data_IF_247957681529
#
_entry.id   IF_247957681529
#
_cell.length_a   1.000
_cell.length_b   1.000
_cell.length_c   1.000
_cell.angle_alpha   90.00
_cell.angle_beta   90.00
_cell.angle_gamma   90.00
#
_symmetry.space_group_name_H-M   'P 1'
#
loop_
_entity.id
_entity.type
_entity.pdbx_description
1 polymer ?
#
# COMPACT_ATOMS: atom_id res chain seq x y z
N UNK A 1 -32.84 22.72 39.96
CA UNK A 1 -31.64 22.66 40.48
C UNK A 1 -31.30 21.36 41.34
N UNK A 2 -30.34 20.90 41.34
CA UNK A 2 -30.37 18.81 42.36
C UNK A 2 -30.47 17.82 41.26
N UNK A 3 -29.44 16.98 41.19
CA UNK A 3 -28.17 16.63 41.27
C UNK A 3 -27.17 15.92 40.66
N UNK A 4 -26.25 16.38 39.86
CA UNK A 4 -25.18 16.32 39.15
C UNK A 4 -23.78 15.97 39.88
N UNK A 5 -23.88 15.73 40.96
CA UNK A 5 -23.22 14.86 42.18
C UNK A 5 -23.02 13.78 42.50
N UNK A 6 -22.60 12.95 41.49
CA UNK A 6 -22.00 11.21 42.36
C UNK A 6 -21.70 11.36 40.52
N UNK A 7 -20.22 10.88 40.55
CA UNK A 7 -19.17 10.16 41.41
C UNK A 7 -17.71 10.62 40.49
N UNK A 8 -17.23 12.15 41.19
CA UNK A 8 -16.00 12.10 40.68
C UNK A 8 -14.97 12.03 42.27
N UNK A 9 -15.51 11.65 43.06
CA UNK A 9 -14.60 11.69 43.86
C UNK A 9 -13.97 10.38 44.32
N UNK A 10 -13.95 9.36 43.37
CA UNK A 10 -12.91 7.87 43.70
C UNK A 10 -11.86 7.96 42.66
N UNK A 11 -11.31 8.81 41.86
CA UNK A 11 -9.81 8.52 41.37
C UNK A 11 -8.94 9.98 41.71
N UNK A 12 -8.16 8.90 42.68
CA UNK A 12 -7.02 9.51 43.32
C UNK A 12 -6.15 8.75 42.36
N UNK A 13 -5.55 9.32 41.01
CA UNK A 13 -4.17 8.50 40.83
C UNK A 13 -2.74 9.47 41.36
N UNK A 14 -2.39 8.09 42.38
CA UNK A 14 -1.16 8.54 42.61
C UNK A 14 0.01 8.11 42.00
N UNK A 15 0.28 9.41 41.14
CA UNK A 15 1.76 8.90 39.56
C UNK A 15 3.30 8.39 40.71
N UNK A 16 2.82 7.16 40.53
CA UNK A 16 4.49 6.45 41.12
C UNK A 16 5.46 7.06 39.73
N UNK A 17 5.72 7.74 39.87
CA UNK A 17 6.99 8.33 39.22
C UNK A 17 8.23 7.46 39.02
N UNK A 18 9.08 6.82 37.87
CA UNK A 18 9.84 6.15 37.58
C UNK A 18 10.32 4.85 38.36
N UNK A 19 9.21 4.00 38.30
CA UNK A 19 9.30 2.46 38.38
C UNK A 19 9.49 1.43 37.36
N UNK A 20 10.51 1.40 36.30
CA UNK A 20 10.92 1.14 35.63
C UNK A 20 12.33 1.07 35.31
N UNK A 21 13.30 1.16 36.08
CA UNK A 21 15.06 1.45 35.76
C UNK A 21 15.17 -0.13 36.07
N UNK A 22 14.67 -1.70 36.68
CA UNK A 22 15.07 -2.51 37.11
C UNK A 22 13.93 -3.95 36.41
N UNK A 23 14.53 -3.80 35.30
CA UNK A 23 14.05 -5.09 34.30
C UNK A 23 15.21 -5.85 33.98
N UNK A 24 15.91 -6.68 35.21
CA UNK A 24 17.50 -7.23 34.37
C UNK A 24 16.57 -8.30 33.65
N UNK A 25 16.73 -8.31 32.05
CA UNK A 25 16.70 -9.22 31.10
C UNK A 25 18.19 -10.02 30.96
N UNK A 26 18.35 -10.88 31.59
CA UNK A 26 19.37 -11.62 31.08
C UNK A 26 19.10 -12.22 29.79
N UNK A 27 20.20 -11.34 29.11
CA UNK A 27 20.62 -12.25 27.81
C UNK A 27 20.86 -13.71 27.97
N UNK A 28 19.79 -14.86 27.74
CA UNK A 28 19.68 -16.22 27.28
C UNK A 28 20.48 -16.50 25.91
N UNK A 29 22.37 -16.76 26.69
CA UNK A 29 23.07 -17.30 25.38
C UNK A 29 22.79 -18.40 24.73
N UNK A 30 22.52 -18.37 23.10
CA UNK A 30 22.11 -19.32 22.26
C UNK A 30 23.43 -19.91 21.92
N UNK A 31 24.22 -20.55 22.50
CA UNK A 31 25.51 -21.57 22.13
C UNK A 31 25.10 -22.14 20.54
N UNK A 32 25.45 -21.93 19.47
CA UNK A 32 25.52 -22.66 18.66
C UNK A 32 26.91 -22.90 17.95
N UNK A 33 27.13 -24.63 17.86
CA UNK A 33 28.66 -24.68 17.19
C UNK A 33 29.37 -24.25 16.40
N UNK A 34 30.66 -24.48 16.04
CA UNK A 34 31.82 -23.97 15.44
C UNK A 34 31.65 -25.02 14.07
N UNK A 35 31.03 -24.66 13.03
CA UNK A 35 31.80 -25.36 12.03
C UNK A 35 33.33 -25.04 11.61
N UNK A 36 33.86 -25.93 11.24
CA UNK A 36 35.33 -26.60 11.00
C UNK A 36 36.19 -25.35 10.29
N UNK A 37 37.26 -24.75 10.69
CA UNK A 37 38.15 -23.65 9.73
C UNK A 37 39.81 -24.18 9.46
N UNK A 38 40.00 -24.78 8.14
CA UNK A 38 40.97 -24.79 7.32
C UNK A 38 41.70 -23.25 7.54
N UNK A 39 42.87 -23.52 7.54
CA UNK A 39 43.41 -22.42 7.93
C UNK A 39 44.96 -22.60 6.73
N UNK A 40 44.74 -21.58 5.92
CA UNK A 40 46.10 -21.40 4.79
C UNK A 40 46.36 -19.69 4.55
N UNK A 41 47.46 -20.02 4.21
CA UNK A 41 48.08 -18.69 3.94
C UNK A 41 47.47 -17.59 2.92
N UNK A 42 47.84 -16.25 3.24
CA UNK A 42 47.61 -14.84 2.72
C UNK A 42 46.25 -14.88 1.53
N UNK A 43 45.62 -14.85 1.89
CA UNK A 43 44.07 -14.86 1.30
C UNK A 43 43.62 -13.21 0.62
N UNK A 44 43.90 -12.63 -0.28
CA UNK A 44 42.95 -11.45 -0.86
C UNK A 44 41.98 -11.56 -0.30
N UNK A 45 41.22 -10.61 0.21
CA UNK A 45 39.88 -10.64 0.83
C UNK A 45 39.08 -10.81 -0.55
N UNK A 46 37.71 -11.48 -0.04
CA UNK A 46 36.54 -11.36 -1.42
C UNK A 46 35.70 -10.53 -1.22
N UNK A 47 35.78 -9.74 -0.55
CA UNK A 47 34.78 -8.46 -0.56
C UNK A 47 35.64 -7.28 -0.31
N UNK A 48 35.33 -6.19 -0.93
CA UNK A 48 35.88 -4.67 -0.35
C UNK A 48 35.24 -3.97 0.50
N UNK A 49 36.16 -2.69 0.70
CA UNK A 49 35.84 -2.22 1.81
C UNK A 49 34.42 -1.83 1.97
N UNK A 50 33.75 -1.41 0.75
CA UNK A 50 32.18 -1.41 1.00
C UNK A 50 31.50 -2.47 1.32
N UNK A 51 32.27 -4.00 1.37
CA UNK A 51 31.09 -5.38 1.45
C UNK A 51 30.62 -5.68 0.01
N UNK A 52 30.86 -5.59 -1.51
CA UNK A 52 31.25 -6.43 -2.61
C UNK A 52 31.89 -7.34 -2.79
N UNK A 53 31.62 -8.17 -2.86
CA UNK A 53 32.45 -9.78 -3.57
C UNK A 53 33.08 -9.41 -4.44
N UNK A 54 34.44 -9.62 -4.58
CA UNK A 54 35.57 -9.42 -5.68
C UNK A 54 36.10 -10.50 -5.89
N UNK A 55 35.06 -10.79 -7.19
CA UNK A 55 36.30 -12.14 -8.66
C UNK A 55 36.78 -11.81 -9.65
N UNK A 56 37.82 -12.87 -10.05
CA UNK A 56 38.18 -12.53 -10.86
C UNK A 56 37.43 -12.48 -12.43
N UNK A 57 36.28 -13.35 -12.44
CA UNK A 57 35.55 -13.44 -13.34
C UNK A 57 34.79 -12.42 -13.52
N UNK A 58 34.35 -11.44 -12.38
CA UNK A 58 33.47 -10.41 -12.83
C UNK A 58 34.07 -9.12 -13.00
N UNK A 59 34.18 -8.58 -14.21
CA UNK A 59 34.43 -7.35 -14.55
C UNK A 59 34.11 -5.87 -13.57
N UNK A 60 32.70 -6.17 -12.53
CA UNK A 60 32.50 -5.63 -11.42
C UNK A 60 32.66 -6.32 -10.18
N UNK A 61 32.48 -5.48 -8.81
CA UNK A 61 32.06 -6.16 -7.89
C UNK A 61 30.73 -5.85 -7.73
N UNK A 62 30.44 -7.34 -7.69
CA UNK A 62 28.63 -7.99 -7.06
C UNK A 62 28.47 -7.81 -5.48
N UNK A 63 27.11 -7.05 -5.67
CA UNK A 63 26.53 -7.13 -4.31
C UNK A 63 26.02 -8.70 -3.95
N UNK A 64 26.16 -9.27 -2.38
CA UNK A 64 25.45 -10.43 -2.58
C UNK A 64 25.13 -10.23 -0.86
N UNK A 65 24.10 -10.99 -0.45
CA UNK A 65 23.44 -11.13 0.52
C UNK A 65 24.44 -12.39 1.06
N UNK A 66 24.43 -13.05 2.35
CA UNK A 66 25.01 -14.26 2.87
C UNK A 66 23.57 -15.43 3.01
N UNK A 67 22.67 -14.81 2.45
CA UNK A 67 21.35 -15.47 2.09
C UNK A 67 21.49 -15.93 0.82
N UNK A 68 22.33 -15.64 -0.02
CA UNK A 68 22.87 -15.83 -1.76
C UNK A 68 21.73 -15.16 -2.29
N UNK A 69 20.79 -14.82 -2.19
CA UNK A 69 19.97 -13.96 -3.21
C UNK A 69 20.55 -12.62 -3.44
N UNK A 70 20.54 -12.61 -4.54
CA UNK A 70 21.29 -11.46 -5.48
C UNK A 70 20.63 -10.18 -5.24
N UNK A 71 18.79 -10.15 -4.97
CA UNK A 71 18.23 -9.01 -4.71
C UNK A 71 17.58 -8.96 -3.71
N UNK A 72 18.13 -9.51 -2.38
CA UNK A 72 18.12 -9.19 -1.00
C UNK A 72 18.20 -8.08 -0.39
N UNK A 73 17.21 -7.46 0.15
CA UNK A 73 16.73 -5.68 0.42
C UNK A 73 17.26 -5.81 1.82
N UNK A 74 17.69 -6.78 2.29
CA UNK A 74 18.91 -6.88 3.72
C UNK A 74 17.64 -7.34 4.88
N UNK A 75 17.73 -8.18 5.75
CA UNK A 75 16.54 -8.65 7.06
C UNK A 75 17.47 -8.22 8.31
N UNK A 76 18.70 -7.25 8.13
CA UNK A 76 19.09 -6.92 9.61
C UNK A 76 19.45 -5.84 9.39
N UNK A 77 19.65 -5.42 10.94
CA UNK A 77 19.90 -4.38 11.28
C UNK A 77 21.50 -3.71 10.20
N UNK A 78 21.11 -1.94 10.71
CA UNK A 78 22.73 -1.47 9.71
C UNK A 78 23.32 -2.43 10.52
N UNK A 79 24.71 -2.69 9.56
CA UNK A 79 26.28 -3.16 10.21
C UNK A 79 26.59 -1.47 10.51
N UNK A 80 27.39 -1.72 11.47
CA UNK A 80 28.10 -0.46 11.73
C UNK A 80 29.05 -0.25 11.01
N UNK A 81 29.64 -0.96 10.37
CA UNK A 81 31.06 -1.26 9.97
C UNK A 81 30.64 -0.67 8.35
N UNK A 82 30.08 -1.97 7.24
CA UNK A 82 29.50 -1.31 6.23
C UNK A 82 28.33 -0.81 5.53
N UNK A 83 27.70 -0.66 7.29
CA UNK A 83 26.19 0.32 6.68
C UNK A 83 24.93 -0.75 5.96
N UNK A 84 25.71 -1.61 5.60
CA UNK A 84 24.47 -2.87 5.08
C UNK A 84 23.32 -3.14 6.16
N UNK A 85 22.10 -3.24 4.92
CA UNK A 85 21.39 -4.13 6.01
C UNK A 85 21.38 -5.82 5.65
N UNK A 86 22.30 -6.18 4.82
CA UNK A 86 22.38 -7.54 4.61
C UNK A 86 23.24 -8.58 5.63
N UNK A 87 22.16 -9.47 5.63
CA UNK A 87 22.25 -10.97 6.35
C UNK A 87 23.79 -11.52 6.63
N UNK A 88 24.20 -11.50 7.55
CA UNK A 88 25.71 -12.28 7.84
C UNK A 88 25.61 -12.29 9.18
N UNK A 89 26.48 -13.38 9.82
CA UNK A 89 26.98 -13.34 11.25
C UNK A 89 28.22 -12.35 11.31
N UNK A 90 29.04 -11.66 10.16
CA UNK A 90 30.38 -11.14 9.97
C UNK A 90 29.59 -9.83 9.53
N UNK A 91 30.12 -9.21 8.89
CA UNK A 91 30.30 -8.02 7.76
C UNK A 91 31.35 -8.25 7.01
N UNK A 92 30.43 -8.01 5.87
CA UNK A 92 31.28 -8.60 4.63
C UNK A 92 32.00 -7.30 4.01
N UNK A 93 32.41 -5.91 4.74
CA UNK A 93 33.90 -5.36 5.26
C UNK A 93 34.83 -6.03 4.80
N UNK A 94 35.80 -5.92 4.24
CA UNK A 94 37.53 -6.53 3.46
C UNK A 94 37.16 -7.94 4.01
N UNK A 95 36.31 -9.08 3.91
CA UNK A 95 36.23 -10.23 4.43
C UNK A 95 36.93 -11.23 3.69
N UNK A 96 37.58 -11.94 4.46
CA UNK A 96 38.05 -13.76 3.37
C UNK A 96 37.11 -14.48 3.52
N UNK A 97 36.46 -14.45 3.71
CA UNK A 97 35.41 -15.70 3.83
C UNK A 97 33.87 -15.44 2.80
N UNK A 98 33.76 -16.26 1.96
CA UNK A 98 32.24 -16.30 1.21
C UNK A 98 31.45 -17.60 2.01
N UNK A 99 29.99 -17.78 2.07
CA UNK A 99 29.05 -18.59 2.18
C UNK A 99 29.07 -19.46 1.10
N UNK A 100 29.18 -21.13 1.04
CA UNK A 100 29.60 -21.72 -0.37
C UNK A 100 27.75 -21.88 -0.76
N UNK A 101 27.02 -22.44 0.49
CA UNK A 101 26.12 -22.90 0.77
C UNK A 101 25.59 -22.35 2.42
N UNK A 102 23.71 -22.32 2.07
CA UNK A 102 23.27 -21.85 3.44
C UNK A 102 21.43 -22.33 3.43
N UNK A 103 21.57 -22.99 4.40
CA UNK A 103 20.20 -23.49 4.57
C UNK A 103 19.39 -23.22 5.32
N UNK A 104 17.69 -22.87 4.57
CA UNK A 104 17.20 -22.26 5.39
C UNK A 104 16.06 -22.56 6.17
N UNK A 105 15.62 -22.32 7.33
CA UNK A 105 15.35 -22.99 8.48
C UNK A 105 13.66 -22.77 8.08
N UNK A 106 12.84 -23.71 8.59
CA UNK A 106 11.10 -23.28 7.90
C UNK A 106 11.00 -23.45 6.98
N UNK A 107 11.47 -23.94 5.76
CA UNK A 107 11.33 -24.20 4.25
C UNK A 107 11.97 -25.51 4.41
N UNK A 108 11.71 -27.26 5.19
CA UNK A 108 12.10 -27.95 5.00
C UNK A 108 13.42 -28.59 4.75
N UNK A 109 13.96 -27.73 5.36
CA UNK A 109 15.83 -27.58 5.20
C UNK A 109 16.60 -27.53 3.86
N UNK A 110 15.83 -26.44 2.55
CA UNK A 110 16.11 -26.15 1.39
C UNK A 110 17.59 -25.52 1.72
N UNK A 111 18.54 -26.42 0.68
CA UNK A 111 19.61 -25.96 0.47
C UNK A 111 20.18 -24.64 -0.82
N UNK A 112 20.46 -23.90 -0.63
CA UNK A 112 20.71 -22.29 -1.40
C UNK A 112 22.31 -22.86 -1.98
N UNK A 113 23.21 -22.93 -2.76
CA UNK A 113 24.01 -23.02 -3.33
C UNK A 113 24.28 -21.68 -4.06
N UNK A 114 25.60 -21.08 -3.58
CA UNK A 114 26.15 -19.69 -3.96
C UNK A 114 26.24 -19.54 -5.36
N UNK A 115 25.35 -18.24 -5.76
CA UNK A 115 25.49 -18.42 -7.60
C UNK A 115 26.42 -17.46 -8.41
N UNK A 116 27.73 -17.49 -7.35
CA UNK A 116 28.67 -16.59 -7.47
C UNK A 116 29.91 -17.74 -7.49
N UNK A 117 30.29 -19.21 -7.06
CA UNK A 117 31.44 -19.82 -7.31
C UNK A 117 30.88 -21.20 -7.48
N UNK A 118 31.54 -21.79 -8.49
CA UNK A 118 31.42 -22.85 -9.06
C UNK A 118 31.99 -24.34 -8.12
N UNK A 119 31.11 -24.74 -7.50
CA UNK A 119 31.40 -26.27 -6.31
C UNK A 119 32.18 -27.56 -7.40
N UNK A 120 31.29 -27.21 -8.47
CA UNK A 120 31.53 -28.56 -9.16
C UNK A 120 31.97 -28.64 -10.58
N UNK A 121 33.14 -27.41 -10.95
CA UNK A 121 33.82 -28.46 -12.38
C UNK A 121 32.85 -27.92 -13.25
N UNK A 122 31.97 -27.80 -14.01
CA UNK A 122 30.92 -27.47 -14.97
C UNK A 122 30.67 -25.78 -15.13
N UNK A 123 31.31 -25.59 -16.69
CA UNK A 123 30.71 -24.14 -17.13
C UNK A 123 29.48 -24.48 -17.60
N UNK A 124 28.92 -23.41 -16.79
CA UNK A 124 27.29 -22.94 -17.44
C UNK A 124 28.30 -21.89 -18.47
N UNK A 125 27.72 -22.70 -19.81
CA UNK A 125 27.84 -21.16 -20.86
C UNK A 125 26.52 -20.60 -20.58
N UNK A 126 26.54 -18.80 -20.98
CA UNK A 126 25.65 -18.16 -21.17
C UNK A 126 25.02 -18.02 -22.28
N UNK A 127 24.11 -19.10 -22.34
CA UNK A 127 22.67 -18.94 -23.00
C UNK A 127 22.32 -17.01 -23.46
N UNK A 128 22.92 -16.85 -24.72
CA UNK A 128 22.07 -16.27 -25.84
C UNK A 128 20.98 -16.58 -25.92
N UNK A 129 19.87 -15.39 -24.94
CA UNK A 129 18.47 -15.35 -25.85
C UNK A 129 18.53 -15.02 -27.16
N UNK A 130 18.08 -15.72 -27.90
CA UNK A 130 18.26 -15.37 -29.50
C UNK A 130 16.17 -14.38 -29.00
N UNK A 131 16.90 -13.26 -29.45
CA UNK A 131 15.99 -12.73 -29.55
C UNK A 131 15.01 -12.65 -30.54
N UNK A 132 14.00 -13.09 -31.05
CA UNK A 132 12.42 -13.68 -31.51
C UNK A 132 12.15 -12.66 -31.54
N UNK A 133 11.85 -11.67 -32.64
CA UNK A 133 10.96 -10.32 -32.53
C UNK A 133 9.91 -11.15 -32.40
N UNK A 134 9.02 -11.47 -31.71
CA UNK A 134 7.26 -11.49 -31.65
C UNK A 134 7.10 -10.73 -31.91
N UNK A 135 5.99 -10.50 -32.51
CA UNK A 135 4.87 -9.81 -33.11
C UNK A 135 4.31 -8.59 -31.97
N UNK A 136 4.81 -7.58 -31.55
CA UNK A 136 3.85 -6.47 -30.92
C UNK A 136 2.72 -6.94 -29.82
N UNK A 137 2.82 -7.44 -29.03
CA UNK A 137 2.08 -7.61 -28.09
C UNK A 137 2.68 -6.59 -27.20
N UNK A 138 2.07 -5.49 -27.07
CA UNK A 138 2.39 -3.99 -26.30
C UNK A 138 2.07 -4.26 -24.92
N UNK A 139 3.13 -5.05 -24.43
CA UNK A 139 2.53 -5.20 -22.54
C UNK A 139 2.51 -3.79 -21.95
N UNK A 140 1.28 -3.89 -21.09
CA UNK A 140 0.51 -2.57 -21.10
C UNK A 140 1.22 -2.72 -19.36
N UNK A 141 2.10 -1.12 -20.04
CA UNK A 141 3.08 -1.21 -18.70
C UNK A 141 2.39 0.30 -17.88
N UNK A 142 2.48 -0.83 -15.89
CA UNK A 142 1.65 -0.09 -15.09
C UNK A 142 1.82 1.49 -15.04
N UNK A 143 1.03 2.59 -14.36
CA UNK A 143 1.37 3.83 -14.11
C UNK A 143 1.82 4.01 -12.89
N UNK A 144 3.09 3.23 -12.76
CA UNK A 144 3.40 3.12 -11.49
C UNK A 144 4.74 4.21 -11.35
N UNK A 145 4.22 5.20 -9.68
CA UNK A 145 5.10 6.70 -9.58
C UNK A 145 6.16 6.33 -9.23
N UNK A 146 6.87 7.77 -9.35
CA UNK A 146 8.42 7.67 -8.76
C UNK A 146 8.22 7.56 -7.52
N UNK A 147 9.71 6.78 -6.79
CA UNK A 147 10.33 6.27 -5.69
C UNK A 147 9.76 4.94 -5.19
N UNK A 148 8.91 4.48 -6.47
CA UNK A 148 8.52 2.98 -6.42
C UNK A 148 8.72 1.72 -7.09
N UNK A 149 9.36 0.47 -6.50
CA UNK A 149 10.14 -0.48 -6.94
C UNK A 149 10.14 -0.77 -8.71
N UNK A 150 8.65 -0.41 -9.19
CA UNK A 150 8.27 -0.85 -10.35
C UNK A 150 8.10 0.33 -11.52
N UNK A 151 8.77 1.29 -10.84
CA UNK A 151 8.52 2.67 -11.57
C UNK A 151 9.49 2.32 -12.54
N UNK A 152 8.92 2.46 -14.15
CA UNK A 152 9.75 2.53 -15.29
C UNK A 152 9.16 3.65 -16.40
N UNK A 153 7.80 4.39 -16.38
CA UNK A 153 7.33 5.25 -17.21
C UNK A 153 7.77 6.95 -16.67
N UNK A 154 8.15 7.68 -17.67
CA UNK A 154 8.60 9.04 -17.16
C UNK A 154 7.06 9.27 -16.79
N UNK A 155 7.33 10.41 -15.58
CA UNK A 155 5.91 11.63 -15.71
C UNK A 155 4.89 11.79 -16.68
N UNK A 156 5.45 12.38 -18.16
CA UNK A 156 4.61 12.18 -19.10
C UNK A 156 4.02 11.28 -19.52
N UNK A 157 4.56 10.12 -19.37
CA UNK A 157 3.99 8.61 -20.24
C UNK A 157 2.70 8.48 -18.93
N UNK A 158 3.06 8.54 -17.71
CA UNK A 158 2.12 8.19 -16.79
C UNK A 158 0.97 9.25 -17.07
N UNK A 159 1.07 10.63 -17.14
CA UNK A 159 0.37 11.55 -17.32
C UNK A 159 -0.94 11.49 -18.88
N UNK A 160 -0.07 10.97 -19.68
CA UNK A 160 -0.91 10.68 -21.05
C UNK A 160 -1.58 9.84 -20.49
N UNK A 161 -1.46 8.55 -19.70
CA UNK A 161 -2.27 7.22 -19.53
C UNK A 161 -3.68 7.95 -18.29
N UNK A 162 -3.12 8.63 -17.81
CA UNK A 162 -4.29 9.47 -16.51
C UNK A 162 -5.22 9.80 -17.36
N UNK A 163 -4.71 11.05 -18.66
CA UNK A 163 -5.55 11.62 -19.40
C UNK A 163 -6.55 10.92 -20.07
N UNK A 164 -5.76 9.63 -20.97
CA UNK A 164 -6.42 8.80 -21.38
C UNK A 164 -8.00 8.05 -20.67
N UNK A 165 -7.17 7.82 -19.58
CA UNK A 165 -8.25 6.78 -18.81
C UNK A 165 -9.19 7.93 -18.21
N UNK A 166 -9.01 8.87 -18.09
CA UNK A 166 -10.70 10.19 -17.62
C UNK A 166 -11.11 10.40 -19.00
N UNK A 167 -10.71 10.15 -20.35
CA UNK A 167 -11.57 10.62 -21.37
C UNK A 167 -12.35 9.16 -21.75
N UNK A 168 -11.99 8.04 -21.55
CA UNK A 168 -12.77 7.22 -21.44
C UNK A 168 -14.29 7.23 -20.81
N UNK A 169 -13.66 7.52 -19.10
CA UNK A 169 -14.56 7.55 -18.34
C UNK A 169 -15.42 8.93 -18.42
N UNK A 170 -15.32 9.74 -18.89
CA UNK A 170 -15.82 10.93 -19.43
C UNK A 170 -16.83 10.73 -20.85
N UNK A 171 -16.70 10.05 -21.38
CA UNK A 171 -17.46 9.53 -22.84
C UNK A 171 -18.21 8.43 -22.28
N UNK A 172 -18.52 7.63 -21.21
CA UNK A 172 -19.14 6.65 -20.72
C UNK A 172 -20.31 6.81 -20.20
N UNK A 173 -19.94 8.73 -19.38
CA UNK A 173 -21.18 9.02 -18.46
C UNK A 173 -21.12 8.89 -17.08
N UNK A 174 -19.42 8.48 -16.47
CA UNK A 174 -19.98 8.12 -15.55
C UNK A 174 -19.79 9.82 -14.40
N UNK A 175 -20.01 9.36 -13.60
CA UNK A 175 -20.50 10.80 -12.37
C UNK A 175 -19.31 11.28 -12.21
N UNK A 176 -18.49 10.48 -11.60
CA UNK A 176 -16.68 11.18 -11.06
C UNK A 176 -16.10 9.88 -11.12
N UNK A 177 -14.64 10.25 -11.17
CA UNK A 177 -13.47 9.64 -10.66
C UNK A 177 -12.75 9.43 -9.84
N UNK A 178 -11.72 8.78 -9.16
CA UNK A 178 -10.78 8.86 -7.90
C UNK A 178 -9.61 8.60 -8.86
N UNK A 179 -8.96 9.18 -8.25
CA UNK A 179 -7.28 8.39 -8.47
C UNK A 179 -6.54 8.33 -7.28
N UNK A 180 -6.42 7.24 -7.82
CA UNK A 180 -5.79 6.08 -6.86
C UNK A 180 -4.28 5.66 -7.16
N UNK A 181 -3.03 5.60 -6.33
CA UNK A 181 -1.95 4.95 -6.81
C UNK A 181 -1.97 3.70 -6.30
N UNK A 182 -2.75 2.94 -7.02
CA UNK A 182 -3.00 1.53 -6.84
C UNK A 182 -2.13 0.43 -7.32
N UNK A 183 -0.47 1.38 -8.39
CA UNK A 183 -0.33 0.33 -8.77
C UNK A 183 1.62 0.52 -8.63
N UNK A 184 1.10 1.54 -7.06
CA UNK A 184 2.69 1.83 -6.36
C UNK A 184 3.07 0.29 -5.21
N UNK A 185 3.00 -0.69 -5.69
CA UNK A 185 3.51 -2.07 -4.69
C UNK A 185 4.85 -1.96 -4.92
N UNK A 186 5.13 -2.54 -3.12
CA UNK A 186 4.47 -2.49 -2.26
C UNK A 186 4.20 -0.93 -1.47
N UNK A 187 2.94 -0.90 -0.83
CA UNK A 187 2.65 0.48 -0.38
C UNK A 187 3.46 0.54 1.20
N UNK A 188 3.49 2.07 1.37
CA UNK A 188 4.21 2.51 2.24
C UNK A 188 3.05 3.44 3.23
N UNK A 189 2.97 2.91 4.35
CA UNK A 189 2.28 3.78 5.45
C UNK A 189 2.30 5.10 5.79
N UNK A 190 1.25 5.63 5.62
CA UNK A 190 1.27 7.47 5.66
C UNK A 190 2.48 7.89 6.55
N UNK A 191 3.25 7.66 7.38
CA UNK A 191 4.37 8.20 7.61
C UNK A 191 5.66 8.20 6.54
N UNK A 192 5.85 7.10 6.14
CA UNK A 192 6.58 6.45 5.31
C UNK A 192 6.62 7.25 3.96
N UNK A 193 5.40 8.08 3.36
CA UNK A 193 5.06 8.56 1.96
C UNK A 193 5.83 9.48 1.42
N UNK A 194 6.51 9.85 0.51
CA UNK A 194 7.61 10.78 0.07
C UNK A 194 6.92 12.00 -0.48
N UNK A 195 6.99 12.60 -0.20
CA UNK A 195 7.05 14.31 -1.28
C UNK A 195 6.79 13.55 -2.56
N UNK A 196 7.44 12.86 -3.29
CA UNK A 196 7.21 12.37 -4.59
C UNK A 196 6.32 12.18 -4.67
N UNK A 197 5.56 11.45 -4.36
CA UNK A 197 3.93 10.69 -4.03
C UNK A 197 3.08 12.04 -4.20
N UNK A 198 2.86 12.97 -3.46
CA UNK A 198 2.19 13.82 -3.15
C UNK A 198 2.05 14.66 -4.75
N UNK A 199 4.08 15.04 -5.15
CA UNK A 199 3.77 15.87 -6.31
C UNK A 199 3.22 15.18 -7.53
N UNK A 200 3.71 14.32 -7.62
CA UNK A 200 3.02 13.35 -8.89
C UNK A 200 1.35 13.45 -8.84
N UNK A 201 0.37 12.61 -7.69
CA UNK A 201 -0.85 12.46 -7.59
C UNK A 201 -0.77 14.23 -7.40
N UNK A 202 -0.32 14.99 -6.88
CA UNK A 202 -0.89 16.72 -7.40
C UNK A 202 -0.96 16.76 -9.30
N UNK A 203 0.63 16.60 -9.81
CA UNK A 203 0.23 16.53 -11.07
C UNK A 203 -1.04 16.14 -12.04
N UNK A 204 -1.26 14.67 -11.37
CA UNK A 204 -1.53 13.65 -12.13
C UNK A 204 -3.40 14.11 -12.03
N UNK A 205 -3.76 14.61 -10.67
CA UNK A 205 -4.90 15.11 -10.55
C UNK A 205 -5.46 16.28 -11.16
N UNK A 206 -4.23 17.31 -11.41
CA UNK A 206 -4.92 18.04 -11.94
C UNK A 206 -5.22 18.32 -13.63
N UNK A 207 -4.01 17.28 -14.27
CA UNK A 207 -4.72 16.82 -15.66
C UNK A 207 -5.71 16.20 -15.29
N UNK A 208 -6.22 15.03 -15.12
CA UNK A 208 -6.84 14.22 -14.92
C UNK A 208 -8.19 15.24 -14.85
N UNK A 209 -8.88 15.87 -14.20
CA UNK A 209 -9.70 17.10 -13.61
C UNK A 209 -9.70 18.03 -15.17
N UNK A 210 -8.87 18.47 -15.19
CA UNK A 210 -8.92 19.09 -16.68
C UNK A 210 -9.37 18.75 -17.49
N UNK A 211 -9.51 17.22 -18.34
CA UNK A 211 -10.01 16.28 -19.48
C UNK A 211 -11.69 16.14 -18.65
N UNK A 212 -12.00 15.34 -17.35
CA UNK A 212 -12.78 14.82 -16.75
C UNK A 212 -14.08 15.74 -16.98
N UNK A 213 -13.70 17.04 -16.10
CA UNK A 213 -14.70 18.07 -15.59
C UNK A 213 -15.22 18.62 -17.15
N UNK A 214 -16.91 18.24 -17.22
CA UNK A 214 -17.85 18.87 -18.18
C UNK A 214 -18.65 20.46 -17.67
N UNK A 215 -19.02 21.48 -18.15
CA UNK A 215 -19.56 22.39 -18.11
C UNK A 215 -21.01 22.06 -18.49
N UNK A 216 -21.47 20.93 -18.64
CA UNK A 216 -22.81 20.32 -18.99
C UNK A 216 -23.51 19.59 -17.86
N UNK A 217 -22.46 18.77 -16.77
CA UNK A 217 -22.84 17.88 -15.70
C UNK A 217 -21.70 18.01 -14.83
N UNK A 218 -22.92 17.75 -13.44
CA UNK A 218 -21.64 17.77 -12.60
C UNK A 218 -20.49 16.44 -12.09
N UNK A 219 -19.37 16.71 -12.13
CA UNK A 219 -18.78 15.90 -12.42
C UNK A 219 -17.80 16.03 -10.68
N UNK A 220 -18.04 14.55 -10.38
CA UNK A 220 -16.86 14.79 -8.86
C UNK A 220 -15.31 14.03 -9.36
N UNK A 221 -14.65 14.62 -8.58
CA UNK A 221 -13.27 14.04 -8.64
C UNK A 221 -12.41 14.09 -7.22
N UNK A 222 -12.08 12.85 -7.17
CA UNK A 222 -11.83 12.68 -5.84
C UNK A 222 -10.09 12.42 -5.85
N UNK A 223 -9.32 12.21 -4.69
CA UNK A 223 -8.01 11.23 -4.45
C UNK A 223 -7.97 10.11 -3.62
N UNK A 224 -6.91 9.26 -3.82
CA UNK A 224 -6.78 8.62 -2.61
C UNK A 224 -5.26 8.29 -2.52
N UNK A 225 -4.41 8.33 -1.28
CA UNK A 225 -2.96 7.62 -1.48
C UNK A 225 -2.89 6.61 -0.13
N UNK A 226 -2.74 5.11 -1.22
CA UNK A 226 -2.97 4.21 -0.16
C UNK A 226 -1.93 3.48 1.02
N UNK A 227 -2.27 2.78 2.25
CA UNK A 227 -1.72 2.39 3.28
C UNK A 227 -2.01 3.89 4.19
N UNK A 228 -3.70 4.61 4.27
CA UNK A 228 -3.05 5.53 4.97
C UNK A 228 -3.19 6.99 5.26
N UNK A 229 -2.43 7.17 3.92
CA UNK A 229 -1.89 8.73 3.71
C UNK A 229 -3.14 9.42 3.37
N UNK A 230 -4.03 9.94 4.42
CA UNK A 230 -5.22 10.56 4.18
C UNK A 230 -4.58 12.11 4.35
N UNK A 231 -3.79 12.45 4.83
CA UNK A 231 -3.17 13.84 4.70
C UNK A 231 -2.57 14.58 3.86
N UNK A 232 -1.59 13.47 2.68
CA UNK A 232 -1.28 13.13 1.88
C UNK A 232 -2.40 13.40 0.92
N UNK A 233 -3.56 12.76 0.75
CA UNK A 233 -4.40 12.82 -0.41
C UNK A 233 -5.04 14.20 0.29
N UNK A 234 -5.42 14.21 0.95
CA UNK A 234 -6.02 15.96 1.23
C UNK A 234 -5.22 17.00 1.05
N UNK A 235 -3.55 17.08 0.83
CA UNK A 235 -3.02 17.78 0.48
C UNK A 235 -3.01 18.04 -1.38
N UNK A 236 -3.03 16.81 -2.23
CA UNK A 236 -3.56 16.44 -3.37
C UNK A 236 -4.50 17.27 -3.42
N UNK A 237 -5.84 16.64 -3.31
CA UNK A 237 -6.90 17.63 -3.25
C UNK A 237 -6.92 18.75 -3.05
N UNK A 238 -6.23 19.48 -2.03
CA UNK A 238 -6.43 21.05 -2.06
C UNK A 238 -5.75 21.78 -2.96
N UNK A 239 -4.64 21.04 -3.12
CA UNK A 239 -4.08 21.61 -4.23
C UNK A 239 -4.00 21.06 -5.97
N UNK A 240 -5.04 20.49 -6.10
CA UNK A 240 -5.71 19.99 -7.58
C UNK A 240 -7.01 20.51 -7.70
N UNK A 241 -7.64 21.15 -6.46
CA UNK A 241 -9.18 21.74 -5.74
C UNK A 241 -10.12 20.76 -6.87
N UNK A 242 -10.09 19.20 -5.87
CA UNK A 242 -10.64 18.40 -5.86
C UNK A 242 -11.85 18.22 -5.18
N UNK A 243 -12.89 17.54 -5.08
CA UNK A 243 -14.00 17.68 -4.30
C UNK A 243 -14.13 16.69 -2.95
N UNK A 244 -13.08 15.34 -3.19
CA UNK A 244 -13.39 14.74 -1.84
C UNK A 244 -11.85 13.90 -1.62
N UNK A 245 -11.78 13.35 -0.42
CA UNK A 245 -10.72 12.28 -0.57
C UNK A 245 -11.55 11.40 -0.04
N UNK A 246 -10.89 9.76 -0.86
CA UNK A 246 -11.60 8.62 0.02
C UNK A 246 -10.16 8.47 0.91
N UNK A 247 -11.06 8.65 2.44
CA UNK A 247 -10.21 8.26 3.77
C UNK A 247 -10.38 6.89 4.26
N UNK A 248 -9.25 6.00 3.99
CA UNK A 248 -8.66 4.54 4.72
C UNK A 248 -8.42 4.68 6.06
N UNK A 249 -8.85 3.37 7.27
CA UNK A 249 -8.61 3.88 8.65
C UNK A 249 -9.04 5.31 9.33
N UNK A 250 -9.92 6.06 9.05
CA UNK A 250 -10.47 7.08 9.66
C UNK A 250 -10.43 6.99 11.30
N UNK A 251 -12.05 6.06 11.37
CA UNK A 251 -11.88 5.10 12.74
C UNK A 251 -11.47 4.16 12.83
N UNK A 252 -11.10 3.85 14.23
CA UNK A 252 -10.97 2.55 14.55
C UNK A 252 -9.59 1.72 13.83
N UNK A 253 -8.84 1.03 14.83
CA UNK A 253 -7.56 0.31 14.24
C UNK A 253 -8.01 -0.57 13.63
N UNK A 254 -7.17 -1.55 12.68
CA UNK A 254 -6.98 -2.81 12.02
C UNK A 254 -5.63 -3.48 11.70
N UNK A 255 -5.59 -4.40 11.10
CA UNK A 255 -4.20 -5.29 10.57
C UNK A 255 -4.45 -4.81 9.10
N UNK A 256 -3.50 -4.36 8.35
CA UNK A 256 -3.75 -4.50 6.80
C UNK A 256 -2.68 -4.90 6.76
N UNK A 257 -2.54 -5.11 5.03
CA UNK A 257 -0.80 -5.86 4.60
C UNK A 257 0.38 -5.25 4.95
N UNK A 258 0.42 -3.43 5.36
CA UNK A 258 1.08 -2.81 5.44
C UNK A 258 1.47 -3.38 7.02
N UNK A 259 0.78 -3.65 7.75
CA UNK A 259 0.79 -4.11 9.34
C UNK A 259 -0.23 -3.10 10.21
N UNK A 260 -0.03 -2.70 11.60
CA UNK A 260 -1.21 -2.23 12.51
C UNK A 260 -1.22 -0.70 11.32
N UNK A 261 -2.58 -0.85 11.10
CA UNK A 261 -3.10 0.42 10.42
C UNK A 261 -4.11 1.59 12.20
N UNK A 262 -3.41 2.98 11.92
CA UNK A 262 -4.10 3.47 13.37
C UNK A 262 -5.05 4.45 12.85
N UNK A 263 -6.33 4.38 13.49
CA UNK A 263 -7.52 5.71 13.28
C UNK A 263 -6.91 6.99 13.10
N UNK A 264 -6.79 7.58 12.15
CA UNK A 264 -6.34 9.02 11.62
C UNK A 264 -7.80 10.08 11.83
N UNK A 265 -8.62 9.94 12.21
CA UNK A 265 -9.91 11.25 12.37
C UNK A 265 -9.58 12.48 12.68
N UNK A 266 -8.59 12.49 14.12
CA UNK A 266 -8.36 13.94 14.53
C UNK A 266 -7.02 14.27 14.01
N UNK A 267 -6.41 13.51 13.50
CA UNK A 267 -4.91 14.21 12.73
C UNK A 267 -6.07 14.96 11.48
N UNK A 268 -6.28 13.92 10.86
CA UNK A 268 -7.04 14.34 9.43
C UNK A 268 -7.57 15.87 9.44
N UNK A 269 -8.63 15.47 10.36
CA UNK A 269 -9.86 16.73 10.53
C UNK A 269 -9.17 18.42 10.80
N UNK A 270 -7.88 18.09 11.77
CA UNK A 270 -7.32 18.96 12.18
C UNK A 270 -6.43 19.87 11.19
N UNK A 271 -6.06 18.83 10.27
CA UNK A 271 -4.84 19.09 9.15
C UNK A 271 -5.66 19.44 8.36
N UNK A 272 -6.97 19.38 7.58
CA UNK A 272 -8.23 19.66 6.93
C UNK A 272 -8.14 21.35 7.20
N UNK A 273 -8.62 21.39 8.61
CA UNK A 273 -8.93 22.75 9.05
C UNK A 273 -7.55 23.50 8.41
N UNK A 274 -6.27 23.30 9.31
CA UNK A 274 -5.59 23.55 9.07
C UNK A 274 -4.61 24.23 7.99
N UNK A 275 -4.82 23.79 7.11
CA UNK A 275 -4.78 23.73 4.97
C UNK A 275 -5.82 24.56 4.44
N UNK A 276 -7.13 24.99 5.25
CA UNK A 276 -8.53 25.68 4.40
C UNK A 276 -8.64 24.88 3.16
N UNK A 277 -8.80 23.42 3.51
CA UNK A 277 -9.50 22.20 2.61
C UNK A 277 -10.62 22.01 3.68
N UNK A 278 -11.63 23.03 4.24
CA UNK A 278 -12.95 22.69 4.62
C UNK A 278 -14.09 22.27 3.72
N UNK A 279 -13.67 22.45 2.20
CA UNK A 279 -14.86 22.29 1.38
C UNK A 279 -14.49 21.06 0.50
N UNK A 280 -13.30 20.49 1.51
CA UNK A 280 -13.12 19.10 0.29
C UNK A 280 -13.37 18.34 1.73
N UNK A 281 -14.92 17.14 1.13
CA UNK A 281 -15.22 15.98 1.87
C UNK A 281 -14.25 15.39 2.04
N UNK A 282 -14.03 14.14 2.85
CA UNK A 282 -13.51 13.08 3.42
C UNK A 282 -14.50 11.62 3.76
N UNK A 283 -14.66 10.91 2.96
CA UNK A 283 -15.49 9.59 2.56
C UNK A 283 -14.62 9.03 3.00
N UNK A 284 -15.27 7.87 3.95
CA UNK A 284 -14.52 6.92 5.18
C UNK A 284 -14.58 5.76 4.52
N UNK A 285 -13.43 4.79 4.37
CA UNK A 285 -13.81 3.03 4.35
C UNK A 285 -14.06 2.74 5.64
N UNK A 286 -15.14 1.80 5.84
CA UNK A 286 -15.76 1.13 7.06
C UNK A 286 -15.41 -0.25 6.97
N UNK A 287 -15.31 -0.88 7.73
CA UNK A 287 -14.39 -2.38 7.67
C UNK A 287 -13.86 -2.52 5.96
N UNK A 288 -12.73 -2.16 5.81
CA UNK A 288 -12.26 -2.01 4.76
C UNK A 288 -11.68 -3.48 4.77
N UNK A 289 -11.76 -3.97 3.09
CA UNK A 289 -11.35 -4.61 2.71
C UNK A 289 -10.01 -5.40 2.96
N UNK A 290 -9.45 -6.39 2.73
CA UNK A 290 -7.77 -6.69 3.07
C UNK A 290 -7.40 -6.64 4.09
N UNK A 291 -8.34 -6.31 5.05
CA UNK A 291 -7.75 -5.98 6.61
C UNK A 291 -8.81 -6.97 7.85
N UNK A 292 -7.54 -7.04 8.46
CA UNK A 292 -8.59 -8.15 9.39
C UNK A 292 -8.91 -7.24 10.45
N UNK A 293 -9.80 -7.06 10.85
CA UNK A 293 -10.60 -6.03 11.54
C UNK A 293 -10.90 -7.16 13.40
N UNK A 294 -9.97 -8.34 13.53
CA UNK A 294 -10.32 -9.18 14.71
C UNK A 294 -10.19 -8.90 16.01
N UNK A 295 -9.34 -6.89 15.73
CA UNK A 295 -9.08 -6.08 17.14
C UNK A 295 -10.38 -5.23 17.65
N UNK A 296 -10.99 -5.03 16.34
CA UNK A 296 -12.30 -4.51 16.86
C UNK A 296 -13.35 -4.88 16.37
N UNK A 297 -13.59 -6.72 16.51
CA UNK A 297 -14.92 -7.21 16.22
C UNK A 297 -15.71 -7.60 17.12
N UNK A 298 -15.56 -7.12 17.81
CA UNK A 298 -16.44 -6.50 19.15
C UNK A 298 -17.72 -5.18 18.15
N UNK A 299 -17.05 -4.38 17.24
CA UNK A 299 -17.51 -2.95 16.83
C UNK A 299 -18.63 -3.85 15.20
N UNK A 300 -19.69 -3.43 15.18
CA UNK A 300 -20.77 -3.45 14.20
C UNK A 300 -19.94 -3.08 13.00
N UNK A 301 -20.73 -3.09 11.78
CA UNK A 301 -20.68 -2.08 10.58
C UNK A 301 -21.35 -0.56 10.98
N UNK A 302 -22.42 -0.63 11.45
CA UNK A 302 -23.46 0.65 12.05
C UNK A 302 -22.47 1.23 13.01
N UNK A 303 -22.23 0.73 13.49
CA UNK A 303 -20.99 1.39 15.08
C UNK A 303 -19.96 2.31 14.88
N UNK A 304 -19.51 1.67 13.29
CA UNK A 304 -18.18 2.11 12.93
C UNK A 304 -18.65 3.51 12.02
N UNK A 305 -19.97 3.16 11.16
CA UNK A 305 -20.29 4.26 10.88
C UNK A 305 -20.57 5.68 11.41
N UNK A 306 -21.46 5.30 12.55
CA UNK A 306 -22.04 6.15 13.14
C UNK A 306 -20.74 6.92 14.09
N UNK A 307 -19.56 6.09 13.87
CA UNK A 307 -18.14 6.68 14.72
C UNK A 307 -17.76 7.46 13.62
N UNK A 308 -17.63 7.11 12.43
CA UNK A 308 -17.54 8.16 11.37
C UNK A 308 -17.99 9.48 11.34
N UNK A 309 -19.66 9.40 11.24
CA UNK A 309 -20.04 10.04 11.45
C UNK A 309 -19.69 11.31 13.00
N UNK A 310 -19.57 10.95 14.05
CA UNK A 310 -19.33 11.56 15.04
C UNK A 310 -18.07 12.42 15.22
N UNK A 311 -17.13 11.46 14.62
CA UNK A 311 -15.89 12.27 14.37
C UNK A 311 -15.59 13.19 12.87
N UNK A 312 -16.98 13.56 12.56
CA UNK A 312 -17.10 14.87 11.27
C UNK A 312 -16.73 14.28 10.21
N UNK A 313 -16.53 12.83 9.74
CA UNK A 313 -16.13 12.22 8.23
C UNK A 313 -17.99 13.14 7.35
N UNK A 314 -17.59 12.77 6.32
CA UNK A 314 -18.67 13.21 5.24
C UNK A 314 -19.61 12.66 4.25
N UNK A 315 -18.96 11.54 4.64
CA UNK A 315 -19.68 10.34 4.30
C UNK A 315 -18.91 9.09 3.83
N UNK A 316 -19.56 7.96 4.26
CA UNK A 316 -18.95 6.07 4.51
C UNK A 316 -19.07 5.20 3.34
N UNK A 317 -17.78 4.47 3.35
CA UNK A 317 -17.75 3.41 1.97
C UNK A 317 -17.90 2.33 2.93
N UNK A 318 -18.88 1.78 2.35
CA UNK A 318 -19.08 -0.24 2.64
C UNK A 318 -18.50 -0.75 1.58
N UNK A 319 -17.78 -1.28 2.07
CA UNK A 319 -16.37 -2.78 1.70
C UNK A 319 -17.01 -4.57 1.61
N UNK A 320 -17.05 -4.78 0.52
CA UNK A 320 -17.36 -6.28 0.65
C UNK A 320 -15.52 -6.81 1.31
N UNK A 321 -15.77 -8.02 2.11
CA UNK A 321 -14.47 -8.69 2.70
C UNK A 321 -13.14 -8.68 1.93
N UNK A 322 -13.58 -9.14 0.56
CA UNK A 322 -12.24 -9.01 -0.45
C UNK A 322 -12.46 -8.33 -1.68
N UNK A 323 -11.30 -7.86 -2.46
CA UNK A 323 -11.28 -7.60 -3.98
C UNK A 323 -12.42 -8.59 -4.87
N UNK A 324 -13.49 -8.32 -5.27
CA UNK A 324 -14.81 -8.65 -6.27
C UNK A 324 -15.92 -9.80 -5.39
N UNK A 325 -15.48 -9.62 -4.24
CA UNK A 325 -16.37 -10.08 -3.33
C UNK A 325 -17.69 -8.67 -3.10
N UNK A 326 -19.15 -8.44 -2.99
CA UNK A 326 -20.14 -7.59 -3.06
C UNK A 326 -20.20 -7.04 -1.55
N UNK A 327 -20.29 -6.26 -0.96
CA UNK A 327 -20.61 -6.21 0.31
C UNK A 327 -21.82 -6.87 0.33
N UNK A 328 -22.09 -7.05 1.90
CA UNK A 328 -23.50 -7.04 2.33
C UNK A 328 -24.63 -6.51 2.28
N UNK A 329 -25.55 -7.03 1.56
CA UNK A 329 -26.59 -5.90 1.53
C UNK A 329 -27.47 -5.58 2.71
N UNK A 330 -27.37 -6.85 3.84
CA UNK A 330 -28.21 -6.08 5.50
C UNK A 330 -26.93 -4.99 6.03
N UNK A 331 -25.51 -4.91 5.98
CA UNK A 331 -24.86 -3.96 6.33
C UNK A 331 -25.21 -2.71 6.15
N UNK A 332 -25.68 -2.22 4.18
CA UNK A 332 -26.35 -1.26 4.14
C UNK A 332 -27.57 -0.98 5.10
N UNK A 333 -27.87 -1.51 5.23
CA UNK A 333 -29.72 -1.58 6.48
C UNK A 333 -29.10 -0.97 7.59
N UNK A 334 -27.86 -1.55 8.61
CA UNK A 334 -27.24 -1.16 9.24
C UNK A 334 -26.50 -0.07 9.40
N UNK A 335 -25.78 0.09 8.69
CA UNK A 335 -25.13 1.59 8.20
C UNK A 335 -26.24 3.17 8.49
N UNK A 336 -27.42 2.51 7.98
CA UNK A 336 -28.21 3.51 7.65
C UNK A 336 -28.98 3.83 9.18
N UNK A 337 -29.16 3.01 9.34
CA UNK A 337 -29.58 2.75 11.32
C UNK A 337 -29.03 3.40 12.64
N UNK A 338 -27.77 3.79 11.85
CA UNK A 338 -26.91 4.30 12.85
C UNK A 338 -26.27 5.39 12.29
N UNK A 339 -26.37 6.05 11.05
CA UNK A 339 -25.70 7.11 10.57
C UNK A 339 -26.83 7.62 9.11
N UNK A 340 -26.50 9.15 9.48
CA UNK A 340 -27.12 9.89 8.52
C UNK A 340 -26.03 9.90 7.12
N UNK A 341 -25.07 9.65 7.61
CA UNK A 341 -23.88 10.05 5.84
C UNK A 341 -24.26 9.28 5.18
N UNK A 342 -23.81 10.07 3.66
CA UNK A 342 -24.24 9.29 2.68
C UNK A 342 -23.13 8.26 2.42
N UNK A 343 -23.82 7.32 2.09
CA UNK A 343 -23.27 5.55 2.01
C UNK A 343 -22.95 5.38 0.46
N UNK A 344 -21.51 4.97 0.28
CA UNK A 344 -20.87 4.30 -0.95
C UNK A 344 -20.83 3.19 -1.23
N UNK A 345 -20.90 2.51 -1.87
CA UNK A 345 -20.08 1.41 -2.29
C UNK A 345 -19.24 1.09 -2.86
N UNK A 346 -18.43 0.49 -2.17
CA UNK A 346 -16.74 0.52 -2.94
C UNK A 346 -15.98 -0.95 -3.27
N UNK A 347 -16.80 -1.68 -2.92
CA UNK A 347 -16.60 -3.01 -3.37
C UNK A 347 -17.54 -3.88 -4.34
N UNK A 348 -16.95 -4.95 -5.18
CA UNK A 348 -17.74 -6.03 -5.97
C UNK A 348 -18.88 -6.07 -6.53
N UNK A 349 -19.12 -4.16 -7.08
CA UNK A 349 -20.71 -4.07 -8.09
C UNK A 349 -20.10 -4.29 -9.39
N UNK A 350 -20.90 -4.51 -9.77
CA UNK A 350 -20.98 -5.21 -11.28
C UNK A 350 -22.48 -4.92 -11.40
N UNK A 351 -22.69 -5.02 -12.96
CA UNK A 351 -23.76 -4.57 -13.57
C UNK A 351 -24.99 -5.40 -13.22
N UNK A 352 -24.92 -6.91 -12.57
CA UNK A 352 -25.71 -7.60 -12.29
C UNK A 352 -26.25 -7.63 -10.81
N UNK A 353 -25.55 -7.28 -9.73
CA UNK A 353 -25.59 -7.00 -8.07
C UNK A 353 -25.89 -5.59 -7.62
N UNK A 354 -25.68 -4.36 -8.73
CA UNK A 354 -25.96 -2.75 -8.32
C UNK A 354 -27.12 -2.48 -7.81
N UNK A 355 -28.64 -3.23 -8.51
CA UNK A 355 -29.35 -3.43 -8.01
C UNK A 355 -29.79 -3.83 -6.47
N UNK A 356 -29.18 -4.38 -5.79
CA UNK A 356 -29.53 -4.51 -4.61
C UNK A 356 -28.98 -3.85 -3.88
N UNK A 357 -28.26 -2.72 -4.38
CA UNK A 357 -28.15 -1.69 -3.48
C UNK A 357 -28.72 -0.24 -3.52
N UNK A 358 -29.72 -0.44 -4.53
CA UNK A 358 -30.67 1.08 -4.43
C UNK A 358 -30.34 1.88 -3.82
N UNK A 359 -29.87 1.36 -2.36
CA UNK A 359 -30.29 2.41 -1.13
C UNK A 359 -29.27 3.22 -0.93
N UNK A 360 -28.30 2.81 -1.51
CA UNK A 360 -26.56 3.67 -1.57
C UNK A 360 -26.75 4.96 -2.57
N UNK A 361 -25.95 5.69 -2.48
CA UNK A 361 -25.72 7.49 -2.87
C UNK A 361 -24.99 6.98 -3.99
N UNK A 362 -23.68 6.11 -3.96
CA UNK A 362 -23.18 6.12 -4.73
C UNK A 362 -22.30 4.85 -5.11
N UNK A 363 -21.38 4.32 -5.94
CA UNK A 363 -20.75 2.99 -6.37
C UNK A 363 -19.01 3.35 -7.07
N UNK A 364 -18.60 2.94 -6.35
CA UNK A 364 -17.28 2.96 -6.50
C UNK A 364 -16.74 2.01 -7.37
N UNK A 365 -16.66 1.60 -8.32
CA UNK A 365 -15.97 0.53 -9.61
C UNK A 365 -14.65 0.55 -9.96
N UNK A 366 -14.23 -0.18 -9.45
CA UNK A 366 -12.47 -0.99 -10.21
C UNK A 366 -12.49 -1.51 -11.02
N UNK A 367 -12.20 -2.90 -10.74
CA UNK A 367 -11.45 -3.77 -11.64
C UNK A 367 -12.39 -4.30 -12.60
N UNK A 368 -14.02 -4.17 -12.12
CA UNK A 368 -15.01 -4.51 -12.98
C UNK A 368 -14.88 -3.77 -14.50
N UNK A 369 -14.56 -2.40 -14.16
CA UNK A 369 -14.09 -1.52 -15.93
C UNK A 369 -12.63 -1.77 -16.41
N UNK A 370 -11.74 -2.73 -16.17
CA UNK A 370 -10.92 -3.30 -16.49
C UNK A 370 -11.38 -4.19 -17.51
N UNK A 371 -10.08 -4.46 -18.35
CA UNK A 371 -10.27 -5.63 -19.29
C UNK A 371 -10.15 -6.99 -17.92
N UNK A 372 -11.20 -8.29 -18.53
CA UNK A 372 -11.11 -9.26 -17.87
C UNK A 372 -11.44 -9.49 -16.58
N UNK A 373 -12.30 -8.33 -15.83
CA UNK A 373 -12.01 -7.83 -14.24
C UNK A 373 -10.76 -7.63 -13.39
N UNK A 374 -9.65 -7.66 -14.24
CA UNK A 374 -8.50 -7.92 -13.34
C UNK A 374 -7.86 -6.18 -13.48
N UNK A 375 -7.60 -5.58 -11.83
CA UNK A 375 -7.05 -4.65 -11.52
C UNK A 375 -6.41 -3.98 -12.73
N UNK A 376 -4.99 -4.87 -12.74
CA UNK A 376 -3.93 -4.47 -13.48
C UNK A 376 -3.85 -4.05 -14.46
N UNK A 377 -5.20 -4.35 -15.67
CA UNK A 377 -5.26 -4.66 -16.84
C UNK A 377 -5.95 -3.08 -17.04
N UNK A 378 -5.82 -2.75 -18.57
CA UNK A 378 -6.39 -1.76 -19.41
C UNK A 378 -7.72 -1.60 -19.04
N UNK A 379 -8.54 -0.19 -19.35
CA UNK A 379 -9.83 -0.24 -18.91
C UNK A 379 -10.51 -0.33 -20.30
N UNK A 380 -12.22 -0.87 -20.01
CA UNK A 380 -12.72 -1.62 -21.16
C UNK A 380 -13.89 -0.75 -20.99
N UNK A 381 -14.01 -0.10 -22.50
CA UNK A 381 -14.97 0.95 -22.41
C UNK A 381 -16.56 0.55 -22.90
N UNK A 382 -16.42 -0.86 -23.19
CA UNK A 382 -17.38 -1.51 -23.83
C UNK A 382 -18.20 -1.80 -21.99
N UNK A 383 -17.53 -2.55 -21.25
CA UNK A 383 -18.13 -2.87 -19.90
C UNK A 383 -18.35 -1.57 -18.99
N UNK A 384 -17.88 -0.56 -19.29
CA UNK A 384 -18.25 0.97 -18.50
C UNK A 384 -19.44 1.29 -18.57
N UNK A 385 -19.60 1.49 -20.25
CA UNK A 385 -20.90 1.30 -21.25
C UNK A 385 -21.96 0.82 -20.43
N UNK A 386 -21.79 -0.43 -20.65
CA UNK A 386 -22.97 -1.37 -20.45
C UNK A 386 -23.23 -1.56 -18.71
N UNK A 387 -22.18 -0.99 -18.08
CA UNK A 387 -22.51 -0.22 -16.80
C UNK A 387 -23.31 0.87 -16.45
N UNK A 388 -22.68 1.52 -17.01
CA UNK A 388 -23.90 3.13 -17.22
C UNK A 388 -24.87 2.72 -17.55
N UNK A 389 -25.27 2.08 -18.63
CA UNK A 389 -26.67 2.01 -19.40
C UNK A 389 -27.71 1.46 -18.15
N UNK A 390 -27.29 0.57 -17.61
CA UNK A 390 -27.78 -0.11 -16.81
C UNK A 390 -28.25 0.67 -15.33
N UNK A 391 -27.39 1.08 -14.90
CA UNK A 391 -27.81 1.93 -13.23
C UNK A 391 -28.45 3.39 -14.08
N UNK A 392 -28.11 3.42 -15.26
CA UNK A 392 -29.47 4.46 -15.25
C UNK A 392 -30.96 4.18 -15.97
N UNK A 393 -30.88 2.82 -15.92
CA UNK A 393 -32.11 2.36 -16.30
C UNK A 393 -32.88 2.10 -15.00
N UNK A 394 -32.57 1.80 -13.45
CA UNK A 394 -32.72 2.14 -12.36
C UNK A 394 -33.22 3.42 -12.45
#
# INVERSE_FOLDING_TARGET
MAKVQRTYEQLSFSNPGKQFADIGLERGGRRREAAEKQRTTKKKPHYDGKGYFIHPEFNEPIKICDCLKRECPGCFPKCRKCYSKMCGPICASNRNTIPVQVSVNGQGGLIIDNPLININGKKRKQQKVDEEEDEDDQEYSQPTLPGTPKSKLSLNAIEEIVKHEAEIYKKAGVDGIILENMHDLPYSMSKDVGPEIVAAMTRFSISAKSIFKSPKKPSLIGCQILAGANCQALSVAAAAELDFIRAECFVFAHVADEGFMQGNAAELMRFRRNIGADTIAVITDIKKKHSSHAITADVTVGEMAHAAEFFLGDGVILTGNATGKAANVHDIKEVRQHSLLPVFIGSGITSKNAKDFKSANAFIVGSYFKKNGKWQEPLDPENIQAFMHQILSF
#
